data_IF_717372264202
#
_entry.id   IF_717372264202
#
_cell.length_a   1.000
_cell.length_b   1.000
_cell.length_c   1.000
_cell.angle_alpha   90.00
_cell.angle_beta   90.00
_cell.angle_gamma   90.00
#
_symmetry.space_group_name_H-M   'P 1'
#
loop_
_entity.id
_entity.type
_entity.pdbx_description
1 polymer ?
#
# COMPACT_ATOMS: atom_id res chain seq x y z
N UNK A 1 -14.18 0.33 2.61
CA UNK A 1 -14.10 1.15 2.36
C UNK A 1 -12.37 1.76 2.18
N UNK A 2 -11.70 1.92 3.26
CA UNK A 2 -10.25 2.02 2.89
C UNK A 2 -9.32 1.97 2.02
N UNK A 3 -9.68 0.31 1.03
CA UNK A 3 -9.15 -0.15 -0.33
C UNK A 3 -9.63 1.07 -1.07
N UNK A 4 -10.50 1.78 -1.42
CA UNK A 4 -10.86 2.27 -2.44
C UNK A 4 -9.91 3.92 -2.52
N UNK A 5 -9.83 3.96 -0.92
CA UNK A 5 -8.97 5.90 -0.97
C UNK A 5 -7.83 5.28 -1.56
N UNK A 6 -7.18 4.09 -0.77
CA UNK A 6 -5.74 3.86 -1.23
C UNK A 6 -5.43 3.58 -3.43
N UNK A 7 -6.73 2.91 -3.48
CA UNK A 7 -6.58 2.92 -5.27
C UNK A 7 -6.68 4.26 -5.96
N UNK A 8 -7.94 5.30 -5.27
CA UNK A 8 -7.59 6.11 -5.72
C UNK A 8 -6.54 7.84 -5.61
N UNK A 9 -5.43 7.34 -4.53
CA UNK A 9 -4.75 7.62 -4.64
C UNK A 9 -3.02 6.96 -5.19
N UNK A 10 -3.46 5.41 -5.92
CA UNK A 10 -2.66 5.32 -7.16
C UNK A 10 -1.80 3.80 -6.26
N UNK A 11 -2.20 4.12 -4.57
CA UNK A 11 -1.33 2.96 -3.63
C UNK A 11 -1.20 1.34 -4.07
N UNK A 12 -2.32 1.15 -4.35
CA UNK A 12 -2.91 -0.09 -4.45
C UNK A 12 -3.61 -0.66 -6.21
N UNK A 13 -3.67 -1.38 -6.51
CA UNK A 13 -4.74 -2.24 -7.78
C UNK A 13 -5.26 -3.50 -6.82
N UNK A 14 -6.67 -3.92 -7.46
CA UNK A 14 -7.45 -4.71 -7.63
C UNK A 14 -7.26 -5.21 -8.43
N UNK A 15 -6.77 -6.72 -8.47
CA UNK A 15 -6.59 -7.32 -9.56
C UNK A 15 -7.39 -8.69 -9.47
N UNK A 16 -8.71 -9.42 -9.77
CA UNK A 16 -8.88 -10.32 -9.35
C UNK A 16 -9.38 -10.81 -8.22
N UNK A 17 -9.92 -9.68 -7.33
CA UNK A 17 -10.52 -9.69 -6.19
C UNK A 17 -9.49 -9.11 -5.15
N UNK A 18 -8.15 -9.49 -5.71
CA UNK A 18 -7.11 -8.84 -4.40
C UNK A 18 -6.65 -7.80 -4.29
N UNK A 19 -6.23 -7.09 -3.35
CA UNK A 19 -5.69 -5.64 -3.31
C UNK A 19 -4.02 -6.13 -3.06
N UNK A 20 -3.75 -5.62 -4.55
CA UNK A 20 -2.00 -5.39 -4.70
C UNK A 20 -1.03 -3.82 -4.60
N UNK A 21 -0.26 -3.54 -3.90
CA UNK A 21 0.70 -2.49 -4.37
C UNK A 21 0.76 -2.60 -5.36
N UNK A 22 0.49 -1.00 -6.15
CA UNK A 22 0.65 -0.71 -7.19
C UNK A 22 2.29 -0.78 -7.62
N UNK A 23 2.80 -0.51 -6.50
CA UNK A 23 4.52 -0.48 -6.56
C UNK A 23 5.08 -0.53 -5.52
N UNK A 24 6.08 -1.13 -5.39
CA UNK A 24 6.87 -1.73 -3.96
C UNK A 24 7.60 -0.66 -2.69
N UNK A 25 7.45 0.75 -3.29
CA UNK A 25 7.78 2.52 -3.09
C UNK A 25 7.64 2.30 -1.82
N UNK A 26 5.91 2.69 -1.62
CA UNK A 26 5.37 2.85 -0.21
C UNK A 26 5.24 2.00 0.56
N UNK A 27 5.38 0.54 0.35
CA UNK A 27 5.94 -0.67 0.99
C UNK A 27 7.23 -0.65 1.57
N UNK A 28 7.97 -0.28 1.12
CA UNK A 28 9.57 -0.34 1.90
C UNK A 28 9.47 0.79 2.44
N UNK A 29 9.15 2.22 2.11
CA UNK A 29 9.21 3.59 2.94
C UNK A 29 8.32 3.17 4.17
N UNK A 30 7.25 2.60 4.25
CA UNK A 30 6.81 1.96 5.71
C UNK A 30 7.41 0.96 6.71
N UNK A 31 7.51 0.26 5.63
CA UNK A 31 8.40 -1.04 6.35
C UNK A 31 9.50 -0.30 7.17
N UNK A 32 10.65 0.51 6.06
CA UNK A 32 11.62 0.91 7.20
C UNK A 32 11.39 1.91 8.06
N UNK A 33 10.41 2.84 7.93
CA UNK A 33 10.03 3.56 9.11
C UNK A 33 9.29 3.21 9.86
N UNK A 34 8.47 2.26 9.66
CA UNK A 34 7.52 1.40 11.05
C UNK A 34 8.28 0.22 12.28
N UNK A 35 9.72 0.23 11.10
CA UNK A 35 10.63 -1.33 11.97
C UNK A 35 10.80 -0.52 12.84
N UNK A 36 11.28 1.04 13.01
CA UNK A 36 12.20 1.32 13.87
C UNK A 36 11.01 1.74 15.19
N UNK A 37 11.53 0.61 16.43
CA UNK A 37 10.90 0.33 17.46
C UNK A 37 10.61 2.44 17.83
N UNK A 38 9.63 2.62 18.85
CA UNK A 38 9.71 4.08 19.33
C UNK A 38 10.80 4.27 20.23
#
# INVERSE_FOLDING_TARGET
MQAFKLQSLGLVRVERNEVKPWCNLYARYFCDRLSSPP
#
